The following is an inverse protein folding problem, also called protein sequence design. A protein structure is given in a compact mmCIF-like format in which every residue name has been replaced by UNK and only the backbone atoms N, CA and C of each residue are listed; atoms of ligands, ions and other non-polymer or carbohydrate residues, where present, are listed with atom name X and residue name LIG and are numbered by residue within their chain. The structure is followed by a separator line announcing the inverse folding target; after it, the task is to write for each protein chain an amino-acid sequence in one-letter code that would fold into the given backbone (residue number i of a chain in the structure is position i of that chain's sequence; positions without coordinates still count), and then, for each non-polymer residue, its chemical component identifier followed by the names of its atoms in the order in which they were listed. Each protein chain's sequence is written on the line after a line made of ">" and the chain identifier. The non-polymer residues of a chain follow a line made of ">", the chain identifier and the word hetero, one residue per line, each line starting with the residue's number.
data_IF_918643852178
#
_entry.id   IF_918643852178
#
_cell.length_a   1.000
_cell.length_b   1.000
_cell.length_c   1.000
_cell.angle_alpha   90.00
_cell.angle_beta   90.00
_cell.angle_gamma   90.00
#
_symmetry.space_group_name_H-M   'P 1'
#
loop_
_entity.id
_entity.type
_entity.pdbx_description
1 polymer ?
#
# COMPACT_ATOMS: atom_id res chain seq x y z
N UNK A 1 1.92 -0.47 24.06
CA UNK A 1 1.98 -1.87 23.62
C UNK A 1 1.35 -2.74 24.35
N UNK A 2 0.32 -3.49 23.08
CA UNK A 2 -0.36 -4.73 24.26
C UNK A 2 0.20 -5.76 23.51
N UNK A 3 0.36 -6.89 24.04
CA UNK A 3 1.03 -8.37 23.57
C UNK A 3 0.21 -9.19 23.33
N UNK A 4 0.10 -9.46 22.04
CA UNK A 4 -1.26 -10.66 21.56
C UNK A 4 -0.25 -12.05 21.29
N UNK A 5 -1.16 -12.83 21.00
CA UNK A 5 -0.30 -14.65 20.91
C UNK A 5 -0.99 -14.47 19.32
N UNK A 6 -0.20 -14.97 18.61
CA UNK A 6 0.22 -15.63 16.90
C UNK A 6 0.25 -17.01 16.88
N UNK A 7 -0.50 -17.65 16.13
CA UNK A 7 0.10 -18.99 15.18
C UNK A 7 0.82 -18.92 14.42
N UNK A 8 1.88 -19.41 13.70
CA UNK A 8 2.35 -19.68 12.67
C UNK A 8 3.05 -20.85 12.29
N UNK A 9 3.20 -20.87 10.83
CA UNK A 9 3.86 -22.47 10.47
C UNK A 9 5.31 -22.03 11.07
N UNK A 10 5.51 -23.49 11.57
CA UNK A 10 6.74 -24.02 12.59
C UNK A 10 7.94 -23.38 11.27
N UNK A 11 8.19 -23.50 9.58
CA UNK A 11 9.25 -23.46 8.65
C UNK A 11 9.29 -21.80 8.65
N UNK A 12 8.18 -21.28 9.00
CA UNK A 12 8.08 -19.62 8.75
C UNK A 12 8.95 -19.12 9.58
N UNK A 13 8.77 -19.98 10.78
CA UNK A 13 8.98 -18.93 12.11
C UNK A 13 10.71 -19.50 12.60
N UNK A 14 10.95 -20.50 11.88
CA UNK A 14 12.59 -20.99 11.94
C UNK A 14 13.31 -20.07 10.78
N UNK A 15 12.54 -19.38 9.83
CA UNK A 15 13.03 -18.30 8.60
C UNK A 15 13.24 -17.17 8.81
N UNK A 16 11.85 -16.66 9.61
CA UNK A 16 12.23 -15.51 10.35
C UNK A 16 13.61 -15.15 11.33
N UNK A 17 13.53 -16.24 12.58
CA UNK A 17 14.39 -16.72 13.45
C UNK A 17 15.90 -16.73 12.89
N UNK A 18 15.62 -17.52 11.62
CA UNK A 18 17.55 -17.16 11.15
C UNK A 18 17.78 -15.33 10.63
N UNK A 19 16.74 -14.65 10.15
CA UNK A 19 16.65 -14.01 9.52
C UNK A 19 17.86 -12.73 10.17
N UNK A 20 19.00 -12.01 10.13
CA UNK A 20 20.04 -10.70 10.47
C UNK A 20 18.97 -9.62 10.78
N UNK A 21 17.76 -9.40 10.66
CA UNK A 21 17.04 -8.07 11.10
C UNK A 21 16.51 -8.33 12.57
N UNK A 22 16.03 -9.92 12.38
CA UNK A 22 15.10 -10.55 13.93
C UNK A 22 15.91 -10.66 14.41
N UNK A 23 17.23 -11.48 14.38
CA UNK A 23 18.36 -11.62 15.43
C UNK A 23 19.19 -10.37 16.25
N UNK A 24 18.85 -9.14 15.50
CA UNK A 24 19.27 -8.15 15.40
C UNK A 24 18.30 -7.44 16.43
N UNK A 25 17.09 -7.33 15.92
CA UNK A 25 15.99 -6.24 16.48
C UNK A 25 14.98 -6.91 17.05
N UNK A 26 15.02 -8.07 16.94
CA UNK A 26 13.67 -8.71 17.78
C UNK A 26 12.40 -9.24 17.03
N UNK A 27 12.00 -10.18 17.08
CA UNK A 27 10.66 -11.10 16.20
C UNK A 27 9.75 -9.93 16.19
N UNK A 28 8.91 -9.52 17.47
CA UNK A 28 8.41 -7.97 17.95
C UNK A 28 8.11 -6.82 16.44
N UNK A 29 9.61 -6.53 16.05
CA UNK A 29 10.15 -5.24 15.83
C UNK A 29 9.67 -5.30 14.10
N UNK A 30 9.98 -6.70 13.65
CA UNK A 30 10.31 -7.30 12.22
C UNK A 30 8.42 -7.31 11.93
N UNK A 31 8.05 -8.24 12.55
CA UNK A 31 6.56 -8.29 12.79
C UNK A 31 5.99 -7.09 12.74
N UNK A 32 5.95 -5.35 13.04
CA UNK A 32 5.50 -4.48 13.31
C UNK A 32 5.94 -3.79 11.84
N UNK A 33 7.14 -3.78 11.35
CA UNK A 33 7.24 -3.52 10.07
C UNK A 33 6.92 -4.34 9.11
N UNK A 34 6.74 -5.50 9.13
CA UNK A 34 5.94 -5.84 8.40
C UNK A 34 4.60 -5.69 8.07
N UNK A 35 3.27 -5.55 9.11
CA UNK A 35 2.26 -5.42 9.50
C UNK A 35 1.85 -3.98 8.70
N UNK A 36 2.93 -2.96 8.67
CA UNK A 36 2.94 -1.43 8.79
C UNK A 36 2.91 -1.81 6.98
N UNK A 37 3.89 -2.24 6.37
CA UNK A 37 3.99 -2.40 5.04
C UNK A 37 2.69 -3.10 4.42
N UNK A 38 2.74 -4.34 4.92
CA UNK A 38 1.37 -5.06 4.27
C UNK A 38 0.41 -3.66 3.97
N UNK A 39 -0.14 -3.32 5.53
CA UNK A 39 -1.18 -2.30 5.67
C UNK A 39 -1.19 -0.86 4.64
N UNK A 40 0.18 -0.90 4.03
CA UNK A 40 0.82 0.75 2.94
C UNK A 40 -0.35 -0.15 1.39
N UNK A 41 0.70 -1.43 1.31
CA UNK A 41 0.95 -1.86 0.08
C UNK A 41 -0.98 -1.87 0.41
N UNK A 42 -1.77 -2.92 0.78
CA UNK A 42 -2.91 -2.31 0.40
C UNK A 42 -3.69 -1.43 0.13
N UNK A 43 -3.50 -0.64 1.08
CA UNK A 43 -3.99 0.75 0.67
C UNK A 43 -3.97 1.66 -0.38
N UNK A 44 -2.41 1.61 -1.03
CA UNK A 44 -2.10 1.70 -1.98
C UNK A 44 -2.79 0.97 -3.33
N UNK A 45 -2.65 -0.65 -3.40
CA UNK A 45 -3.21 -1.22 -3.98
C UNK A 45 -5.36 -1.13 -4.30
N UNK A 46 -5.44 -0.73 -3.27
CA UNK A 46 -7.42 -0.39 -3.07
C UNK A 46 -7.76 1.03 -3.80
N UNK A 47 -6.56 1.63 -3.64
CA UNK A 47 -6.79 3.33 -4.27
C UNK A 47 -6.50 3.08 -5.80
N UNK A 48 -5.38 2.36 -5.95
CA UNK A 48 -5.36 1.89 -7.60
C UNK A 48 -6.46 1.17 -8.37
N UNK A 49 -6.70 -0.03 -7.34
CA UNK A 49 -8.11 -0.51 -8.45
C UNK A 49 -8.94 0.76 -7.99
N UNK A 50 -9.59 1.39 -7.49
CA UNK A 50 -11.01 2.48 -7.18
C UNK A 50 -10.35 3.27 -8.80
N UNK A 51 -9.41 4.11 -8.74
CA UNK A 51 -9.15 4.70 -9.84
C UNK A 51 -9.05 3.90 -11.29
N UNK A 52 -8.41 2.97 -11.56
CA UNK A 52 -9.15 2.23 -12.36
C UNK A 52 -10.64 1.72 -12.55
N UNK A 53 -11.39 1.14 -11.61
CA UNK A 53 -12.94 1.62 -11.73
C UNK A 53 -13.64 2.64 -12.32
N UNK A 54 -13.34 3.96 -11.54
CA UNK A 54 -13.51 5.03 -11.80
C UNK A 54 -13.37 5.16 -13.57
N UNK A 55 -12.07 5.12 -14.30
CA UNK A 55 -11.84 5.32 -15.08
C UNK A 55 -11.76 4.19 -16.39
N UNK A 56 -12.65 3.39 -16.17
CA UNK A 56 -12.69 2.12 -17.00
C UNK A 56 -13.45 2.53 -17.92
N UNK A 57 -14.24 2.95 -17.98
CA UNK A 57 -15.32 3.08 -19.25
C UNK A 57 -14.72 4.35 -20.40
N UNK A 58 -15.11 3.94 -21.38
CA UNK A 58 -14.88 4.64 -22.54
C UNK A 58 -15.48 6.19 -22.67
N UNK A 59 -16.28 6.57 -22.20
CA UNK A 59 -16.74 8.58 -22.35
C UNK A 59 -15.83 9.02 -21.24
N UNK A 60 -14.44 9.07 -21.43
CA UNK A 60 -13.66 10.05 -20.72
C UNK A 60 -14.23 10.24 -19.49
N UNK A 61 -13.74 11.18 -18.78
CA UNK A 61 -14.16 12.05 -17.33
C UNK A 61 -15.79 12.29 -17.44
N UNK A 62 -15.97 12.27 -18.76
CA UNK A 62 -17.82 12.82 -18.50
C UNK A 62 -17.92 14.51 -19.19
N UNK A 63 -19.18 14.61 -19.08
CA UNK A 63 -19.44 15.98 -19.10
C UNK A 63 -19.30 17.05 -18.34
N UNK A 64 -19.50 16.34 -16.96
CA UNK A 64 -18.98 17.23 -15.83
C UNK A 64 -17.87 17.64 -15.78
N UNK A 65 -16.76 17.22 -16.18
CA UNK A 65 -15.07 18.01 -16.43
C UNK A 65 -14.72 18.62 -18.02
N UNK A 66 -16.09 19.01 -18.51
CA UNK A 66 -15.88 19.38 -19.95
C UNK A 66 -15.47 20.74 -20.00
N UNK A 67 -14.13 21.22 -20.32
CA UNK A 67 -14.14 22.94 -20.09
C UNK A 67 -12.64 23.15 -19.12
N UNK A 68 -12.20 21.89 -18.23
CA UNK A 68 -11.03 21.56 -17.91
C UNK A 68 -9.59 21.86 -18.25
N UNK A 69 -9.53 21.49 -19.21
CA UNK A 69 -8.32 21.02 -20.18
C UNK A 69 -8.25 22.32 -20.66
N UNK A 70 -8.75 23.63 -20.47
CA UNK A 70 -8.26 24.69 -21.12
C UNK A 70 -7.89 26.11 -19.90
N UNK A 71 -7.84 25.20 -18.07
CA UNK A 71 -7.47 25.91 -17.32
C UNK A 71 -6.22 25.93 -17.00
N UNK A 72 -5.71 24.55 -17.62
CA UNK A 72 -3.96 23.85 -17.27
C UNK A 72 -2.88 24.95 -18.32
N UNK A 73 -3.51 26.53 -18.45
CA UNK A 73 -2.70 26.86 -19.44
C UNK A 73 -0.95 27.28 -18.56
N UNK A 74 0.04 26.48 -18.52
CA UNK A 74 1.47 27.41 -17.98
C UNK A 74 1.54 28.39 -18.77
N UNK A 75 2.15 29.78 -17.97
CA UNK A 75 1.97 30.95 -18.22
C UNK A 75 3.54 30.80 -19.22
N UNK A 76 3.11 31.52 -20.38
CA UNK A 76 4.17 32.11 -21.55
C UNK A 76 5.35 33.01 -20.81
N UNK A 77 6.47 32.03 -20.44
CA UNK A 77 7.17 32.97 -19.94
C UNK A 77 7.81 34.74 -20.56
#
# INVERSE_FOLDING_TARGET
>A
MKTIQITMDEALLAKLDADEETRRDGRSAVLRRAAERYLKQRQRTSISERYRKAYAGEAGLGAGFEGWEREGVWPNE
#
